data_IF_225474265364
#
_entry.id   IF_225474265364
#
_cell.length_a   1.000
_cell.length_b   1.000
_cell.length_c   1.000
_cell.angle_alpha   90.00
_cell.angle_beta   90.00
_cell.angle_gamma   90.00
#
_symmetry.space_group_name_H-M   'P 1'
#
loop_
_entity.id
_entity.type
_entity.pdbx_description
1 polymer ?
#
# COMPACT_ATOMS: atom_id res chain seq x y z
N UNK A 1 -9.82 -3.39 -9.48
CA UNK A 1 -10.40 -2.52 -10.44
C UNK A 1 -9.02 -1.97 -11.25
N UNK A 2 -9.16 -1.69 -12.62
CA UNK A 2 -7.97 -1.33 -13.16
C UNK A 2 -7.18 -0.20 -12.71
N UNK A 3 -5.82 -0.20 -12.60
CA UNK A 3 -4.94 0.72 -12.20
C UNK A 3 -4.26 1.02 -13.35
N UNK A 4 -4.56 2.36 -13.98
CA UNK A 4 -3.83 2.56 -15.50
C UNK A 4 -2.26 3.03 -15.21
N UNK A 5 -1.54 3.31 -16.16
CA UNK A 5 -0.13 3.70 -16.14
C UNK A 5 -0.14 4.99 -14.95
N UNK A 6 -0.70 6.27 -15.62
CA UNK A 6 -0.82 7.46 -14.53
C UNK A 6 -0.68 7.18 -13.31
N UNK A 7 -1.90 6.50 -12.40
CA UNK A 7 -2.00 6.23 -11.50
C UNK A 7 -0.82 5.17 -10.63
N UNK A 8 0.02 4.18 -11.52
CA UNK A 8 0.96 3.20 -10.97
C UNK A 8 2.07 4.17 -11.20
N UNK A 9 2.73 5.24 -11.84
CA UNK A 9 3.76 5.69 -11.42
C UNK A 9 3.59 6.51 -10.59
N UNK A 10 2.32 7.09 -9.76
CA UNK A 10 2.23 8.03 -9.12
C UNK A 10 2.65 7.19 -7.57
N UNK A 11 2.00 5.96 -7.80
CA UNK A 11 2.32 4.91 -6.52
C UNK A 11 3.74 4.42 -6.43
N UNK A 12 4.72 4.34 -7.33
CA UNK A 12 5.69 3.37 -7.81
C UNK A 12 6.83 4.60 -7.47
N UNK A 13 6.56 5.82 -7.67
CA UNK A 13 7.67 6.88 -7.60
C UNK A 13 7.31 7.98 -6.53
N UNK A 14 6.11 7.79 -5.66
CA UNK A 14 5.86 8.70 -4.64
C UNK A 14 5.94 8.01 -3.12
N UNK A 15 6.32 8.62 -1.79
CA UNK A 15 5.65 7.82 -0.73
C UNK A 15 4.57 7.97 -0.75
N UNK A 16 3.77 7.16 -0.46
CA UNK A 16 2.32 6.85 0.26
C UNK A 16 1.77 6.65 1.52
N UNK A 17 0.42 7.69 1.47
CA UNK A 17 0.36 7.65 3.05
C UNK A 17 -0.72 6.63 3.23
N UNK A 18 -0.40 5.77 3.67
CA UNK A 18 -1.71 4.36 4.34
C UNK A 18 -2.27 4.75 5.76
N UNK A 19 -3.60 5.01 5.44
CA UNK A 19 -4.42 5.37 6.70
C UNK A 19 -5.17 3.52 6.56
N UNK A 20 -5.15 3.44 8.02
CA UNK A 20 -6.29 2.18 8.62
C UNK A 20 -6.87 2.68 9.83
N UNK A 21 -8.09 1.54 10.15
CA UNK A 21 -8.96 2.02 11.27
C UNK A 21 -8.94 0.97 12.05
N UNK A 22 -8.90 0.60 13.35
CA UNK A 22 -8.99 -0.08 14.55
C UNK A 22 -9.95 0.48 15.73
N UNK A 23 -11.28 -0.09 16.15
CA UNK A 23 -12.06 0.67 16.77
C UNK A 23 -12.77 2.01 16.59
N UNK A 24 -12.42 2.62 15.60
CA UNK A 24 -12.81 3.82 15.25
C UNK A 24 -11.84 4.76 15.46
N UNK A 25 -10.72 4.00 15.51
CA UNK A 25 -9.49 5.27 15.74
C UNK A 25 -8.77 5.13 14.36
N UNK A 26 -8.40 6.14 13.78
CA UNK A 26 -8.15 6.06 12.57
C UNK A 26 -6.34 6.20 12.98
N UNK A 27 -5.49 5.59 11.86
CA UNK A 27 -4.14 5.03 12.38
C UNK A 27 -3.44 5.59 10.67
N UNK A 28 -2.77 6.31 10.79
CA UNK A 28 -1.70 6.88 9.01
C UNK A 28 0.05 6.99 9.84
N UNK A 29 0.56 5.86 8.71
CA UNK A 29 1.74 6.10 8.30
C UNK A 29 2.22 6.20 6.83
N UNK A 30 3.34 6.69 6.39
CA UNK A 30 3.80 6.96 4.97
C UNK A 30 4.35 5.07 4.89
N UNK A 31 4.25 5.09 3.68
CA UNK A 31 5.16 3.76 3.09
C UNK A 31 5.74 4.32 1.91
N UNK A 32 6.98 3.50 1.33
CA UNK A 32 8.11 3.60 -0.18
C UNK A 32 7.88 2.63 -0.07
N UNK A 33 8.30 2.35 -1.67
CA UNK A 33 8.92 1.66 -2.74
C UNK A 33 7.40 0.28 -2.81
N UNK A 34 6.48 0.89 -2.74
CA UNK A 34 5.20 1.07 -2.82
C UNK A 34 5.01 0.15 -4.41
N UNK A 35 4.91 -0.90 -4.76
CA UNK A 35 4.83 -1.72 -6.05
C UNK A 35 3.10 -1.78 -6.37
N UNK A 36 2.70 -2.08 -8.28
CA UNK A 36 2.18 -2.18 -8.54
C UNK A 36 1.52 -3.32 -9.08
N UNK A 37 1.30 -4.68 -8.86
CA UNK A 37 1.13 -5.91 -9.34
C UNK A 37 -0.28 -6.25 -9.71
N UNK A 38 -0.64 -6.95 -11.08
CA UNK A 38 -1.99 -7.62 -11.45
C UNK A 38 -3.00 -6.65 -10.50
N UNK A 39 -3.05 -5.55 -10.81
CA UNK A 39 -4.34 -4.44 -10.40
C UNK A 39 -4.30 -4.15 -8.70
N UNK A 40 -3.55 -4.58 -8.24
CA UNK A 40 -3.01 -4.70 -6.85
C UNK A 40 -1.90 -3.75 -5.71
N UNK A 41 -1.85 -3.10 -5.22
CA UNK A 41 -1.11 -2.03 -4.66
C UNK A 41 -0.49 -3.19 -3.13
N UNK A 42 1.11 -3.49 -3.67
CA UNK A 42 1.57 -4.30 -2.55
C UNK A 42 2.54 -3.37 -1.97
N UNK A 43 2.65 -3.53 -0.39
CA UNK A 43 3.60 -2.73 0.44
C UNK A 43 4.13 -3.93 1.03
N UNK A 44 5.26 -3.76 1.25
CA UNK A 44 6.25 -4.17 2.31
C UNK A 44 6.76 -3.80 3.38
N UNK A 45 5.96 -5.21 3.83
CA UNK A 45 5.99 -4.74 6.05
C UNK A 45 7.57 -5.11 6.62
N UNK A 46 7.97 -3.81 6.72
CA UNK A 46 9.57 -4.07 7.16
C UNK A 46 8.87 -4.57 9.11
N UNK A 47 8.24 -3.59 9.96
CA UNK A 47 8.00 -3.38 11.15
C UNK A 47 6.44 -3.12 11.67
N UNK A 48 5.38 -2.98 10.41
CA UNK A 48 4.11 -2.38 10.59
C UNK A 48 3.28 -2.93 11.47
N UNK A 49 3.82 -3.10 13.16
CA UNK A 49 2.66 -4.49 13.60
C UNK A 49 1.51 -3.69 13.74
N UNK A 50 1.00 -2.03 13.81
CA UNK A 50 -0.24 -1.46 14.25
C UNK A 50 -1.08 -1.88 12.93
N UNK A 51 -0.17 -1.24 12.05
CA UNK A 51 -1.07 -1.69 11.07
C UNK A 51 -1.72 -2.89 10.20
N UNK A 52 -0.80 -3.50 10.73
CA UNK A 52 -1.24 -5.10 10.58
C UNK A 52 -2.29 -5.42 11.25
N UNK A 53 -2.12 -5.04 12.89
CA UNK A 53 -3.01 -5.60 13.17
C UNK A 53 -4.92 -4.96 12.92
N UNK A 54 -4.65 -3.60 12.48
CA UNK A 54 -5.53 -3.23 12.19
C UNK A 54 -6.04 -3.22 10.75
N UNK A 55 -5.58 -3.76 9.83
CA UNK A 55 -6.08 -4.45 8.65
C UNK A 55 -6.70 -6.35 9.11
N UNK A 56 -6.02 -6.77 9.94
CA UNK A 56 -6.74 -7.85 10.42
C UNK A 56 -7.75 -8.08 10.70
N UNK A 57 -8.05 -6.93 11.77
CA UNK A 57 -9.72 -6.31 12.20
C UNK A 57 -10.78 -5.78 11.24
N UNK A 58 -10.22 -4.78 10.23
CA UNK A 58 -10.61 -3.98 9.55
C UNK A 58 -10.14 -3.72 8.53
N UNK A 59 -10.02 -5.13 7.12
CA UNK A 59 -9.70 -4.41 6.08
C UNK A 59 -9.56 -3.43 4.86
N UNK A 60 -10.18 -2.61 5.56
CA UNK A 60 -10.56 -1.57 5.15
C UNK A 60 -9.50 -0.19 5.28
N UNK A 61 -9.17 0.43 3.82
CA UNK A 61 -7.40 1.40 3.34
C UNK A 61 -8.27 2.36 2.93
N UNK A 62 -7.34 3.22 3.54
CA UNK A 62 -7.23 4.57 2.41
C UNK A 62 -6.24 4.75 2.54
N UNK A 63 -5.66 5.33 0.85
CA UNK A 63 -3.95 5.76 0.60
C UNK A 63 -4.39 7.17 -0.03
N UNK A 64 -3.05 7.86 0.03
CA UNK A 64 -3.14 9.12 -0.87
C UNK A 64 -1.83 9.20 -1.22
N UNK A 65 -1.66 9.52 -2.27
CA UNK A 65 -0.46 9.83 -3.43
C UNK A 65 0.02 11.26 -3.98
N UNK A 66 0.65 12.20 -3.63
CA UNK A 66 0.79 13.10 -4.16
C UNK A 66 2.57 13.18 -4.86
N UNK A 67 2.68 14.20 -6.19
CA UNK A 67 3.41 14.48 -6.15
C UNK A 67 4.15 15.88 -6.33
N UNK A 68 5.40 16.34 -6.78
CA UNK A 68 5.85 17.33 -6.86
C UNK A 68 5.26 18.40 -7.36
N UNK A 69 4.51 17.93 -8.63
CA UNK A 69 4.05 19.20 -9.19
C UNK A 69 1.93 19.07 -8.69
N UNK A 70 2.16 18.92 -7.59
CA UNK A 70 0.50 18.79 -7.10
C UNK A 70 -0.39 18.17 -7.45
N UNK A 71 -0.09 16.71 -8.18
CA UNK A 71 -0.89 16.16 -8.80
C UNK A 71 -1.28 14.99 -7.62
N UNK A 72 -2.52 14.42 -7.72
CA UNK A 72 -2.78 13.38 -6.73
C UNK A 72 -3.71 12.42 -6.91
N UNK A 73 -3.48 11.37 -5.82
CA UNK A 73 -4.66 10.60 -6.05
C UNK A 73 -5.22 9.73 -4.35
N UNK A 74 -6.15 9.77 -4.25
CA UNK A 74 -6.90 9.00 -3.19
C UNK A 74 -7.53 8.07 -3.73
N UNK A 75 -6.95 7.22 -3.15
CA UNK A 75 -7.57 5.18 -3.44
C UNK A 75 -7.95 4.47 -2.19
N UNK A 76 -8.93 3.78 -2.16
CA UNK A 76 -9.73 3.09 -1.22
C UNK A 76 -9.69 1.69 -1.88
N UNK A 77 -9.71 0.66 -0.72
CA UNK A 77 -9.42 -0.92 -1.14
C UNK A 77 -9.67 -1.68 0.17
N UNK A 78 -9.35 -2.14 -0.40
CA UNK A 78 -9.26 -3.64 0.83
C UNK A 78 -7.88 -4.53 0.91
N UNK A 79 -7.19 -4.40 2.18
CA UNK A 79 -5.88 -5.13 2.57
C UNK A 79 -6.02 -6.04 3.18
N UNK A 80 -4.70 -7.25 2.67
CA UNK A 80 -5.13 -8.23 3.42
C UNK A 80 -3.16 -8.40 3.58
N UNK A 81 -2.79 -9.44 4.18
CA UNK A 81 -1.67 -9.14 4.99
C UNK A 81 -0.98 -10.94 4.31
N UNK A 82 -0.01 -11.05 4.32
CA UNK A 82 0.51 -12.34 3.82
C UNK A 82 1.93 -12.18 4.37
N UNK A 83 2.35 -13.35 5.61
CA UNK A 83 3.16 -13.59 6.16
C UNK A 83 4.29 -14.42 5.06
N UNK A 84 3.80 -15.06 4.44
CA UNK A 84 4.86 -16.58 3.05
C UNK A 84 3.68 -15.93 1.70
N UNK A 85 4.51 -17.31 1.21
CA UNK A 85 3.84 -17.41 0.22
C UNK A 85 3.98 -16.28 -1.46
N UNK A 86 3.66 -16.25 -2.42
CA UNK A 86 3.80 -15.60 -3.60
C UNK A 86 4.03 -14.29 -3.48
N UNK A 87 3.12 -13.43 -2.57
CA UNK A 87 3.21 -12.24 -2.79
C UNK A 87 4.21 -11.44 -1.50
N UNK A 88 5.14 -12.83 -0.35
CA UNK A 88 5.89 -12.14 0.80
C UNK A 88 7.19 -12.62 -0.25
N UNK A 89 7.21 -14.06 -1.22
CA UNK A 89 8.44 -13.83 -2.38
C UNK A 89 8.39 -12.71 -3.20
N UNK A 90 7.58 -12.01 -4.03
CA UNK A 90 7.66 -10.66 -4.95
C UNK A 90 8.15 -9.82 -3.68
N UNK A 91 7.47 -9.15 -2.92
CA UNK A 91 8.17 -8.18 -2.01
C UNK A 91 9.41 -8.61 -1.59
N UNK A 92 10.08 -9.46 -1.54
CA UNK A 92 11.44 -10.00 -1.09
C UNK A 92 12.10 -9.70 -2.48
N UNK A 93 11.92 -9.66 -3.18
CA UNK A 93 12.51 -10.08 -4.57
C UNK A 93 12.66 -8.47 -5.43
N UNK A 94 12.44 -7.24 -4.51
CA UNK A 94 11.97 -5.93 -5.16
C UNK A 94 13.75 -5.75 -4.94
N UNK A 95 14.61 -4.78 -5.71
CA UNK A 95 15.47 -4.19 -5.36
C UNK A 95 15.84 -3.34 -3.99
N UNK A 96 14.80 -2.47 -3.92
CA UNK A 96 14.90 -1.53 -2.82
C UNK A 96 14.59 -1.98 -1.77
N UNK A 97 14.18 -3.41 -1.81
CA UNK A 97 13.82 -3.75 -0.02
C UNK A 97 15.54 -4.44 0.31
N UNK A 98 16.22 -5.01 -0.15
CA UNK A 98 17.34 -5.40 -0.36
C UNK A 98 18.02 -6.12 1.13
N UNK A 99 18.35 -4.40 2.07
CA UNK A 99 18.06 -4.64 3.30
C UNK A 99 17.69 -4.34 4.28
N UNK A 100 16.24 -4.36 4.02
CA UNK A 100 15.34 -4.64 4.55
C UNK A 100 14.42 -5.87 5.29
N UNK A 101 13.66 -5.93 6.12
CA UNK A 101 13.55 -6.60 7.27
C UNK A 101 12.29 -7.61 6.00
N UNK A 102 11.67 -7.35 5.12
CA UNK A 102 10.93 -7.89 4.43
C UNK A 102 9.98 -9.16 5.35
N UNK A 103 9.23 -8.83 6.12
CA UNK A 103 8.78 -9.51 7.19
C UNK A 103 7.10 -10.06 6.03
N UNK A 104 6.82 -9.23 5.67
CA UNK A 104 5.66 -9.38 4.69
C UNK A 104 5.05 -8.70 3.80
N UNK A 105 3.73 -9.33 3.40
CA UNK A 105 3.23 -8.21 1.79
C UNK A 105 1.97 -8.02 2.94
N UNK A 106 1.57 -6.44 2.75
CA UNK A 106 0.36 -5.70 2.64
C UNK A 106 -0.48 -5.87 1.49
N UNK A 107 -1.40 -6.53 0.48
CA UNK A 107 -1.95 -6.63 -0.95
C UNK A 107 -3.63 -5.41 -0.97
N UNK A 108 -3.75 -4.60 -1.65
CA UNK A 108 -4.37 -4.23 -1.80
C UNK A 108 -5.65 -4.17 -2.88
N UNK A 109 -6.10 -5.22 -2.71
CA UNK A 109 -7.59 -4.95 -3.51
C UNK A 109 -7.98 -3.08 -3.61
N UNK A 110 -7.83 -2.58 -4.99
CA UNK A 110 -8.63 -1.47 -5.34
C UNK A 110 -9.75 -1.15 -5.75
N UNK A 111 -10.93 -0.59 -4.52
CA UNK A 111 -12.07 -0.63 -5.00
C UNK A 111 -12.70 0.68 -5.52
N UNK A 112 -12.00 2.02 -5.46
CA UNK A 112 -12.15 3.42 -5.80
C UNK A 112 -10.57 4.14 -6.00
N UNK A 113 -10.51 4.57 -7.13
CA UNK A 113 -9.28 5.64 -7.19
C UNK A 113 -10.20 7.14 -7.47
N UNK A 114 -9.61 8.11 -6.70
CA UNK A 114 -10.36 9.48 -7.24
C UNK A 114 -9.04 10.74 -7.13
N UNK A 115 -9.29 11.11 -8.29
CA UNK A 115 -7.91 12.27 -8.46
C UNK A 115 -8.48 13.33 -7.63
N UNK A 116 -7.13 13.90 -7.12
CA UNK A 116 -7.53 15.31 -5.72
C UNK A 116 -7.37 16.39 -6.88
N UNK A 117 -6.24 16.90 -7.77
CA UNK A 117 -6.04 17.88 -8.44
C UNK A 117 -5.19 17.41 -10.03
#
# INVERSE_FOLDING_TARGET
MEINEEVKKMIEENPVALATIKDGNPYVITVAFVKVKDDKIVITNNYMTNTINNIKDNPNVSLAVWNKDWKGYQINGKAEYFEEGEWHDFVKAIEENKDEACRGAIVVEVNKIKRLA
#
